data_IF_850152879498
#
_entry.id   IF_850152879498
#
_cell.length_a   1.000
_cell.length_b   1.000
_cell.length_c   1.000
_cell.angle_alpha   90.00
_cell.angle_beta   90.00
_cell.angle_gamma   90.00
#
_symmetry.space_group_name_H-M   'P 1'
#
loop_
_entity.id
_entity.type
_entity.pdbx_description
1 polymer ?
2 non-polymer ?
3 water ?
#
# COMPACT_ATOMS: atom_id res chain seq x y z
N UNK A 26 11.88 33.34 9.93
CA UNK A 26 11.29 32.73 8.74
C UNK A 26 10.70 31.36 9.06
N UNK A 27 11.57 30.41 9.37
CA UNK A 27 11.11 29.08 9.79
C UNK A 27 10.49 29.16 11.18
N UNK A 28 9.18 29.14 11.24
CA UNK A 28 8.46 29.28 12.51
C UNK A 28 8.05 27.94 13.11
N UNK A 29 8.60 27.63 14.27
CA UNK A 29 8.23 26.42 15.01
C UNK A 29 7.54 26.80 16.32
N UNK A 30 6.31 26.33 16.49
CA UNK A 30 5.55 26.62 17.70
C UNK A 30 5.29 25.38 18.53
N UNK A 31 5.73 25.40 19.78
CA UNK A 31 5.50 24.30 20.70
C UNK A 31 4.33 24.63 21.63
N UNK A 32 3.22 23.92 21.47
CA UNK A 32 2.02 24.17 22.26
C UNK A 32 2.20 23.73 23.71
N UNK A 33 1.17 23.97 24.52
CA UNK A 33 1.22 23.66 25.94
C UNK A 33 1.25 22.16 26.21
N UNK A 34 0.59 21.39 25.36
CA UNK A 34 0.53 19.94 25.54
C UNK A 34 1.86 19.26 25.20
N UNK A 35 2.63 19.89 24.32
CA UNK A 35 3.90 19.34 23.90
C UNK A 35 3.94 19.14 22.40
N UNK A 36 2.76 19.23 21.77
CA UNK A 36 2.65 19.08 20.32
C UNK A 36 3.32 20.26 19.62
N UNK A 37 3.70 20.06 18.36
CA UNK A 37 4.41 21.09 17.61
C UNK A 37 3.76 21.43 16.28
N UNK A 38 3.64 22.72 16.01
CA UNK A 38 3.19 23.22 14.72
C UNK A 38 4.31 24.05 14.11
N UNK A 39 4.81 23.62 12.97
CA UNK A 39 5.94 24.30 12.33
C UNK A 39 5.59 24.78 10.92
N UNK A 40 5.77 26.08 10.70
CA UNK A 40 5.51 26.69 9.39
C UNK A 40 6.81 26.90 8.63
N UNK A 41 6.88 26.37 7.41
CA UNK A 41 8.03 26.59 6.54
C UNK A 41 7.76 27.73 5.57
N UNK A 42 8.81 28.47 5.19
CA UNK A 42 8.66 29.61 4.27
C UNK A 42 8.22 29.18 2.87
N UNK A 43 8.44 27.91 2.51
CA UNK A 43 8.04 27.41 1.21
C UNK A 43 6.53 27.19 1.10
N UNK A 44 5.89 27.04 2.25
CA UNK A 44 4.44 26.84 2.30
C UNK A 44 4.05 25.55 2.97
N UNK A 45 5.03 24.70 3.26
CA UNK A 45 4.76 23.41 3.90
C UNK A 45 4.50 23.55 5.40
N UNK A 46 3.42 22.91 5.86
CA UNK A 46 3.11 22.86 7.27
C UNK A 46 3.43 21.48 7.82
N UNK A 47 4.09 21.44 8.98
CA UNK A 47 4.44 20.17 9.60
C UNK A 47 3.86 20.10 11.00
N UNK A 48 3.32 18.94 11.36
CA UNK A 48 2.72 18.75 12.68
C UNK A 48 3.34 17.57 13.42
N UNK A 49 3.62 17.76 14.70
CA UNK A 49 4.16 16.71 15.54
C UNK A 49 3.28 16.54 16.78
N UNK A 50 2.90 15.31 17.08
CA UNK A 50 2.09 15.01 18.25
C UNK A 50 2.83 15.33 19.54
N UNK A 51 2.08 15.41 20.64
CA UNK A 51 2.65 15.74 21.94
C UNK A 51 3.67 14.71 22.41
N UNK A 52 3.45 13.45 22.02
CA UNK A 52 4.36 12.37 22.40
C UNK A 52 5.45 12.18 21.36
N UNK A 53 5.30 12.85 20.21
CA UNK A 53 6.28 12.79 19.15
C UNK A 53 6.28 11.47 18.41
N UNK A 54 5.21 10.70 18.56
CA UNK A 54 5.10 9.40 17.90
C UNK A 54 4.40 9.51 16.55
N UNK A 55 3.78 10.67 16.30
CA UNK A 55 3.08 10.91 15.05
C UNK A 55 3.50 12.21 14.39
N UNK A 56 4.03 12.12 13.18
CA UNK A 56 4.49 13.28 12.44
C UNK A 56 3.76 13.40 11.11
N UNK A 57 3.37 14.62 10.77
CA UNK A 57 2.65 14.85 9.52
C UNK A 57 3.12 16.12 8.82
N UNK A 58 3.70 15.96 7.63
CA UNK A 58 4.13 17.10 6.83
C UNK A 58 3.13 17.37 5.71
N UNK A 59 2.49 18.54 5.77
CA UNK A 59 1.55 18.94 4.74
C UNK A 59 2.26 19.73 3.65
N UNK A 60 2.93 19.02 2.74
CA UNK A 60 3.60 19.65 1.61
C UNK A 60 2.59 20.46 0.83
N UNK A 61 3.00 21.62 0.30
CA UNK A 61 2.17 22.27 -0.69
C UNK A 61 2.67 22.05 -2.11
N UNK A 62 1.73 21.56 -2.92
CA UNK A 62 1.92 20.60 -3.99
C UNK A 62 0.83 19.62 -3.61
N UNK A 63 0.25 19.94 -2.46
CA UNK A 63 -0.87 19.23 -1.83
C UNK A 63 -0.56 17.81 -1.40
N UNK A 64 0.73 17.48 -1.32
CA UNK A 64 1.14 16.16 -0.87
C UNK A 64 1.10 16.03 0.66
N UNK A 65 0.82 14.82 1.14
CA UNK A 65 0.79 14.56 2.57
C UNK A 65 1.80 13.46 2.93
N UNK A 66 2.56 13.68 4.00
CA UNK A 66 3.49 12.68 4.48
C UNK A 66 3.21 12.37 5.95
N UNK A 67 2.99 11.10 6.26
CA UNK A 67 2.67 10.69 7.62
C UNK A 67 3.66 9.66 8.14
N UNK A 68 4.15 9.89 9.36
CA UNK A 68 5.06 8.95 10.01
C UNK A 68 4.50 8.48 11.34
N UNK A 69 4.26 7.17 11.45
CA UNK A 69 3.80 6.58 12.69
C UNK A 69 4.91 5.74 13.31
N UNK A 70 5.53 6.26 14.37
CA UNK A 70 6.65 5.61 15.03
C UNK A 70 6.22 4.31 15.70
N UNK A 71 5.08 4.35 16.39
CA UNK A 71 4.59 3.20 17.13
C UNK A 71 4.17 2.05 16.22
N UNK A 72 3.89 2.37 14.97
CA UNK A 72 3.50 1.35 13.99
C UNK A 72 4.59 1.13 12.94
N UNK A 73 5.63 1.95 12.99
CA UNK A 73 6.76 1.83 12.09
C UNK A 73 6.39 2.00 10.63
N UNK A 74 5.46 2.92 10.36
CA UNK A 74 5.00 3.14 9.00
C UNK A 74 5.25 4.57 8.52
N UNK A 75 5.53 4.71 7.23
CA UNK A 75 5.68 6.02 6.62
C UNK A 75 4.78 6.11 5.39
N UNK A 76 3.79 6.99 5.43
CA UNK A 76 2.83 7.12 4.35
C UNK A 76 3.09 8.34 3.46
N UNK A 77 3.26 8.10 2.17
CA UNK A 77 3.40 9.19 1.20
C UNK A 77 2.12 9.30 0.40
N UNK A 78 1.49 10.47 0.44
CA UNK A 78 0.28 10.73 -0.33
C UNK A 78 0.53 11.67 -1.51
N UNK A 79 0.20 11.21 -2.71
CA UNK A 79 0.36 12.01 -3.92
C UNK A 79 -0.97 12.61 -4.31
N UNK A 80 -1.05 13.93 -4.34
CA UNK A 80 -2.30 14.60 -4.71
C UNK A 80 -2.38 14.84 -6.21
N UNK A 81 -1.38 14.37 -6.94
CA UNK A 81 -1.33 14.52 -8.38
C UNK A 81 -1.86 13.26 -9.07
N UNK A 82 -1.85 12.16 -8.33
CA UNK A 82 -2.34 10.88 -8.84
C UNK A 82 -3.37 10.28 -7.88
N UNK A 83 -3.64 10.99 -6.79
CA UNK A 83 -4.53 10.49 -5.73
C UNK A 83 -4.12 9.11 -5.24
N UNK A 84 -2.83 8.92 -5.03
CA UNK A 84 -2.28 7.63 -4.65
C UNK A 84 -1.63 7.67 -3.27
N UNK A 85 -2.03 6.73 -2.41
CA UNK A 85 -1.43 6.58 -1.09
C UNK A 85 -0.35 5.50 -1.12
N UNK A 86 0.79 5.79 -0.51
CA UNK A 86 1.91 4.86 -0.47
C UNK A 86 2.40 4.63 0.95
N UNK A 87 2.13 3.44 1.49
CA UNK A 87 2.54 3.11 2.85
C UNK A 87 3.71 2.14 2.85
N UNK A 88 4.74 2.46 3.64
CA UNK A 88 5.91 1.61 3.77
C UNK A 88 6.06 1.10 5.19
N UNK A 89 6.43 -0.17 5.33
CA UNK A 89 6.55 -0.80 6.65
C UNK A 89 8.01 -1.10 6.98
N UNK A 90 8.27 -1.42 8.24
CA UNK A 90 9.62 -1.72 8.70
C UNK A 90 10.13 -3.06 8.17
N UNK A 91 9.23 -4.05 8.08
CA UNK A 91 9.61 -5.37 7.60
C UNK A 91 9.91 -5.36 6.10
N UNK A 92 9.46 -4.30 5.42
CA UNK A 92 9.70 -4.16 4.00
C UNK A 92 8.42 -4.12 3.19
N UNK A 93 7.29 -4.36 3.85
CA UNK A 93 5.99 -4.33 3.20
C UNK A 93 5.68 -2.94 2.67
N UNK A 94 5.35 -2.87 1.37
CA UNK A 94 4.97 -1.61 0.76
C UNK A 94 3.62 -1.72 0.06
N UNK A 95 2.70 -0.83 0.44
CA UNK A 95 1.33 -0.89 -0.06
C UNK A 95 0.97 0.37 -0.84
N UNK A 96 0.43 0.17 -2.05
CA UNK A 96 -0.03 1.28 -2.88
C UNK A 96 -1.55 1.27 -3.01
N UNK A 97 -2.17 2.42 -2.76
CA UNK A 97 -3.62 2.53 -2.82
C UNK A 97 -4.07 3.49 -3.92
N UNK A 98 -4.91 3.00 -4.82
CA UNK A 98 -5.39 3.81 -5.95
C UNK A 98 -6.85 4.20 -5.76
N UNK A 99 -7.27 5.32 -6.37
CA UNK A 99 -8.66 5.78 -6.25
C UNK A 99 -9.67 4.83 -6.89
N UNK A 100 -9.22 4.01 -7.83
CA UNK A 100 -10.10 3.05 -8.49
C UNK A 100 -10.53 1.93 -7.54
N UNK A 101 -9.74 1.70 -6.51
CA UNK A 101 -10.04 0.66 -5.53
C UNK A 101 -8.99 -0.43 -5.51
N UNK A 102 -8.04 -0.34 -6.45
CA UNK A 102 -6.99 -1.35 -6.57
C UNK A 102 -5.87 -1.13 -5.57
N UNK A 103 -5.57 -2.16 -4.78
CA UNK A 103 -4.52 -2.10 -3.77
C UNK A 103 -3.40 -3.09 -4.11
N UNK A 104 -2.16 -2.63 -4.02
CA UNK A 104 -1.02 -3.47 -4.37
C UNK A 104 -0.05 -3.67 -3.21
N UNK A 105 0.01 -4.90 -2.71
CA UNK A 105 0.95 -5.26 -1.65
C UNK A 105 2.28 -5.71 -2.26
N UNK A 106 3.38 -5.30 -1.62
CA UNK A 106 4.71 -5.62 -2.13
C UNK A 106 5.70 -5.95 -1.00
N UNK A 107 6.00 -7.23 -0.85
CA UNK A 107 7.00 -7.66 0.13
C UNK A 107 8.40 -7.50 -0.45
N UNK A 108 9.41 -7.60 0.41
CA UNK A 108 10.80 -7.44 -0.01
C UNK A 108 11.32 -8.68 -0.73
N UNK A 109 10.67 -9.83 -0.50
CA UNK A 109 11.11 -11.08 -1.11
C UNK A 109 10.66 -11.23 -2.56
N UNK A 110 10.07 -10.17 -3.10
CA UNK A 110 9.65 -10.16 -4.50
C UNK A 110 8.18 -10.51 -4.67
N UNK A 111 7.58 -11.11 -3.64
CA UNK A 111 6.18 -11.50 -3.70
C UNK A 111 5.26 -10.29 -3.77
N UNK A 112 4.37 -10.28 -4.76
CA UNK A 112 3.47 -9.15 -4.97
C UNK A 112 2.01 -9.59 -4.95
N UNK A 113 1.19 -8.87 -4.20
CA UNK A 113 -0.26 -9.11 -4.18
C UNK A 113 -1.03 -7.87 -4.60
N UNK A 114 -1.99 -8.06 -5.50
CA UNK A 114 -2.83 -6.96 -5.96
C UNK A 114 -4.29 -7.25 -5.65
N UNK A 115 -4.97 -6.27 -5.05
CA UNK A 115 -6.37 -6.44 -4.66
C UNK A 115 -7.32 -5.64 -5.56
N UNK A 116 -8.17 -6.35 -6.29
CA UNK A 116 -9.20 -5.72 -7.10
C UNK A 116 -10.53 -5.86 -6.37
N UNK A 117 -11.58 -5.20 -6.88
CA UNK A 117 -12.94 -5.52 -6.44
C UNK A 117 -13.58 -6.57 -7.34
N UNK A 118 -13.65 -7.83 -6.88
CA UNK A 118 -13.16 -8.22 -5.57
C UNK A 118 -12.12 -9.34 -5.68
N UNK A 119 -11.33 -9.30 -6.75
CA UNK A 119 -10.35 -10.34 -7.03
C UNK A 119 -9.05 -10.15 -6.27
N UNK A 120 -8.08 -11.02 -6.53
CA UNK A 120 -6.77 -10.95 -5.91
C UNK A 120 -5.75 -11.81 -6.66
N UNK A 121 -4.66 -11.19 -7.11
CA UNK A 121 -3.61 -11.91 -7.82
C UNK A 121 -2.31 -11.97 -7.03
N UNK A 122 -1.76 -13.19 -6.92
CA UNK A 122 -0.52 -13.40 -6.17
C UNK A 122 0.61 -13.78 -7.13
N UNK A 123 1.80 -13.23 -6.89
CA UNK A 123 2.95 -13.50 -7.74
C UNK A 123 4.20 -13.84 -6.93
N UNK A 124 4.75 -15.03 -7.17
CA UNK A 124 5.99 -15.45 -6.52
C UNK A 124 7.04 -15.76 -7.58
N UNK A 125 8.28 -15.39 -7.30
CA UNK A 125 9.37 -15.64 -8.24
C UNK A 125 10.33 -16.70 -7.73
N UNK A 130 7.71 -22.25 -11.68
CA UNK A 130 6.43 -22.93 -11.87
C UNK A 130 5.31 -21.95 -12.16
N UNK A 131 4.72 -21.40 -11.11
CA UNK A 131 3.55 -20.53 -11.23
C UNK A 131 3.91 -19.13 -11.70
N UNK A 132 3.44 -18.76 -12.88
CA UNK A 132 3.59 -17.41 -13.39
C UNK A 132 2.76 -16.45 -12.55
N UNK A 133 1.46 -16.72 -12.51
CA UNK A 133 0.53 -15.93 -11.70
C UNK A 133 -0.35 -16.86 -10.87
N UNK A 134 -1.24 -16.26 -10.08
CA UNK A 134 -2.17 -17.02 -9.26
C UNK A 134 -3.31 -16.13 -8.80
N UNK A 135 -4.55 -16.55 -9.05
CA UNK A 135 -5.71 -15.72 -8.76
C UNK A 135 -6.71 -16.40 -7.83
N UNK A 136 -7.27 -15.62 -6.92
CA UNK A 136 -8.34 -16.10 -6.04
C UNK A 136 -9.52 -15.13 -6.11
N UNK A 137 -10.72 -15.67 -6.27
CA UNK A 137 -11.90 -14.84 -6.50
C UNK A 137 -12.89 -14.88 -5.33
N UNK A 138 -13.96 -14.12 -5.45
CA UNK A 138 -14.99 -14.04 -4.41
C UNK A 138 -15.81 -15.32 -4.33
N UNK A 139 -15.85 -16.07 -5.44
CA UNK A 139 -16.55 -17.34 -5.49
C UNK A 139 -15.82 -18.38 -4.64
N UNK A 140 -14.52 -18.13 -4.43
CA UNK A 140 -13.65 -19.11 -3.81
C UNK A 140 -12.87 -19.81 -4.90
N UNK A 141 -13.10 -19.37 -6.14
CA UNK A 141 -12.45 -19.93 -7.31
C UNK A 141 -10.95 -19.67 -7.26
N UNK A 142 -10.17 -20.72 -7.51
CA UNK A 142 -8.72 -20.62 -7.49
C UNK A 142 -8.13 -20.88 -8.88
N UNK A 143 -7.52 -19.85 -9.46
CA UNK A 143 -6.88 -19.98 -10.76
C UNK A 143 -5.37 -19.95 -10.65
N UNK A 144 -4.72 -20.97 -11.22
CA UNK A 144 -3.27 -21.06 -11.20
C UNK A 144 -2.70 -21.03 -12.61
N UNK A 145 -1.90 -20.02 -12.91
CA UNK A 145 -1.25 -19.92 -14.21
C UNK A 145 0.23 -20.20 -14.11
N UNK A 146 0.70 -21.19 -14.87
CA UNK A 146 2.09 -21.62 -14.81
C UNK A 146 2.91 -21.02 -15.95
N UNK A 147 4.24 -21.14 -15.84
CA UNK A 147 5.14 -20.55 -16.82
C UNK A 147 5.03 -21.16 -18.22
N UNK A 148 4.71 -22.45 -18.28
CA UNK A 148 4.58 -23.13 -19.56
C UNK A 148 3.38 -22.66 -20.37
N UNK A 149 2.34 -22.20 -19.68
CA UNK A 149 1.14 -21.73 -20.34
C UNK A 149 -0.10 -22.46 -19.86
N UNK A 150 0.13 -23.58 -19.17
CA UNK A 150 -0.96 -24.38 -18.63
C UNK A 150 -1.74 -23.62 -17.56
N UNK A 151 -2.99 -24.02 -17.35
CA UNK A 151 -3.86 -23.37 -16.37
C UNK A 151 -4.59 -24.39 -15.52
N UNK A 152 -4.63 -24.14 -14.22
CA UNK A 152 -5.41 -24.97 -13.30
C UNK A 152 -6.51 -24.12 -12.68
N UNK A 153 -7.76 -24.57 -12.84
CA UNK A 153 -8.90 -23.79 -12.37
C UNK A 153 -9.75 -24.59 -11.39
N UNK A 154 -9.71 -24.19 -10.12
CA UNK A 154 -10.49 -24.84 -9.10
C UNK A 154 -11.79 -24.08 -8.81
N UNK A 155 -12.92 -24.71 -9.14
CA UNK A 155 -14.22 -24.09 -8.97
C UNK A 155 -14.81 -24.42 -7.60
N UNK A 156 -15.62 -23.51 -7.04
CA UNK A 156 -16.18 -23.70 -5.70
C UNK A 156 -17.17 -24.87 -5.60
N UNK A 157 -17.69 -25.33 -6.73
CA UNK A 157 -18.64 -26.43 -6.73
C UNK A 157 -17.96 -27.80 -6.63
N UNK A 158 -16.64 -27.79 -6.50
CA UNK A 158 -15.88 -29.02 -6.35
C UNK A 158 -15.20 -29.47 -7.63
N UNK A 159 -15.46 -28.78 -8.73
CA UNK A 159 -14.87 -29.12 -10.00
C UNK A 159 -13.42 -28.69 -10.12
N UNK A 160 -12.63 -29.46 -10.86
CA UNK A 160 -11.23 -29.14 -11.11
C UNK A 160 -11.03 -29.03 -12.62
N UNK A 161 -10.33 -28.00 -13.06
CA UNK A 161 -10.20 -27.72 -14.49
C UNK A 161 -8.74 -27.52 -14.90
N UNK A 162 -8.28 -28.34 -15.84
CA UNK A 162 -6.90 -28.28 -16.30
C UNK A 162 -6.82 -27.89 -17.78
N UNK A 163 -6.07 -26.84 -18.08
CA UNK A 163 -5.90 -26.37 -19.45
C UNK A 163 -4.49 -26.68 -19.95
N UNK A 164 -4.41 -27.25 -21.15
CA UNK A 164 -3.12 -27.64 -21.71
C UNK A 164 -2.92 -27.00 -23.09
N UNK A 165 -1.65 -26.94 -23.52
CA UNK A 165 -1.23 -26.39 -24.81
C UNK A 165 -2.19 -26.68 -25.96
X LIG B 1 7.19 12.30 8.48
X LIG B 1 6.26 13.27 8.64
X LIG B 1 6.89 14.45 8.75
X LIG B 1 8.23 14.23 8.67
X LIG B 1 8.41 12.87 8.51
#
# INVERSE_FOLDING_TARGET
>A
MGSSHHHHHHSSGLVPRGSHMSSSDFKREITNADGSKDIWYPNGNLKKISADGMNLRMLYFNKDIKETNIREGTVKYYYAETNTWHTSYLDGLEILEFPNGQTEHRRKDGTVEIHFPNNSIKIVDPSDTEKLEEWRYADGTHLVQLRNGDKILNLPNGQKEIHTKLNKRREYPDGTVKLVYPDGSQETRYSNGRVRLKDKDGKLIMDTD
>B hetero
1 IMD N1 C2 N3 C4 C5
#
